data_IF_079355051952
#
_entry.id   IF_079355051952
#
_cell.length_a   1.000
_cell.length_b   1.000
_cell.length_c   1.000
_cell.angle_alpha   90.00
_cell.angle_beta   90.00
_cell.angle_gamma   90.00
#
_symmetry.space_group_name_H-M   'P 1'
#
loop_
_entity.id
_entity.type
_entity.pdbx_description
1 polymer ?
#
# COMPACT_ATOMS: atom_id res chain seq x y z
N UNK A 1 2.59 13.57 23.40
CA UNK A 1 3.58 13.57 22.76
C UNK A 1 3.70 15.03 22.37
N UNK A 2 4.64 15.58 22.23
CA UNK A 2 4.70 16.91 21.49
C UNK A 2 4.96 16.49 19.87
N UNK A 3 4.69 17.60 18.92
CA UNK A 3 5.36 17.42 17.76
C UNK A 3 6.65 16.91 17.37
N UNK A 4 7.63 17.78 17.80
CA UNK A 4 8.99 17.11 18.07
C UNK A 4 9.31 15.86 18.30
N UNK A 5 8.12 15.15 19.49
CA UNK A 5 8.62 13.35 19.91
C UNK A 5 7.94 12.98 18.90
N UNK A 6 6.97 12.89 18.57
CA UNK A 6 6.07 12.40 17.71
C UNK A 6 7.02 12.41 16.72
N UNK A 7 7.52 13.29 15.89
CA UNK A 7 8.23 13.11 14.57
C UNK A 7 9.31 12.29 15.21
N UNK A 8 10.36 12.34 16.68
CA UNK A 8 11.63 11.14 16.89
C UNK A 8 10.30 9.70 16.64
N UNK A 9 9.63 9.66 17.43
CA UNK A 9 9.36 8.31 17.69
C UNK A 9 8.98 7.35 15.85
N UNK A 10 8.42 8.39 15.09
CA UNK A 10 8.33 8.24 13.96
C UNK A 10 9.38 7.50 13.23
N UNK A 11 10.32 8.40 13.19
CA UNK A 11 11.51 7.81 12.97
C UNK A 11 12.64 6.86 13.33
N UNK A 12 12.45 6.49 14.77
CA UNK A 12 12.58 5.25 15.28
C UNK A 12 11.75 3.78 14.69
N UNK A 13 10.67 4.22 14.68
CA UNK A 13 9.52 3.17 13.92
C UNK A 13 10.65 2.77 12.46
N UNK A 14 10.60 3.84 11.63
CA UNK A 14 10.91 3.78 10.16
C UNK A 14 12.18 2.95 10.64
N UNK A 15 13.35 3.52 10.99
CA UNK A 15 14.32 2.79 11.13
C UNK A 15 14.51 1.47 11.91
N UNK A 16 13.72 0.67 12.88
CA UNK A 16 13.31 -0.82 12.78
C UNK A 16 12.69 -1.28 11.60
N UNK A 17 11.88 -0.37 11.34
CA UNK A 17 11.14 -1.03 10.09
C UNK A 17 12.59 -1.77 8.78
N UNK A 18 13.15 -0.67 8.63
CA UNK A 18 14.40 -0.67 7.93
C UNK A 18 15.47 -2.11 7.84
N UNK A 19 15.04 -2.40 9.63
CA UNK A 19 16.23 -2.99 10.04
C UNK A 19 15.54 -4.48 10.37
N UNK A 20 14.21 -4.70 10.13
CA UNK A 20 13.32 -5.81 9.67
C UNK A 20 12.85 -6.16 10.81
N UNK A 21 13.00 -5.05 12.27
CA UNK A 21 12.27 -5.72 13.49
C UNK A 21 11.30 -5.28 13.30
N UNK A 22 10.53 -6.02 12.49
CA UNK A 22 9.02 -5.80 12.57
C UNK A 22 7.96 -5.39 13.63
N UNK A 23 7.91 -6.36 14.97
CA UNK A 23 7.22 -6.12 15.66
C UNK A 23 7.31 -4.79 16.33
N UNK A 24 8.69 -4.77 16.76
CA UNK A 24 8.74 -3.00 17.45
C UNK A 24 8.28 -2.41 16.57
N UNK A 25 8.57 -2.34 15.46
CA UNK A 25 8.39 -1.09 14.76
C UNK A 25 6.39 -0.71 14.83
N UNK A 26 5.80 -2.11 14.73
CA UNK A 26 4.55 -2.07 14.68
C UNK A 26 4.00 -1.51 15.73
N UNK A 27 4.67 -1.96 17.25
CA UNK A 27 4.33 -1.48 18.08
C UNK A 27 4.24 0.27 18.41
N UNK A 28 5.35 0.84 17.74
CA UNK A 28 6.19 2.27 18.02
C UNK A 28 4.76 3.14 16.58
N UNK A 29 4.74 2.35 16.02
CA UNK A 29 3.14 3.30 14.88
C UNK A 29 1.59 2.72 15.32
N UNK A 30 1.55 1.79 16.37
CA UNK A 30 -0.09 1.79 16.93
C UNK A 30 -0.05 2.83 18.15
N UNK A 31 1.04 3.02 18.61
CA UNK A 31 0.76 4.06 19.52
C UNK A 31 0.61 5.36 19.02
N UNK A 32 1.69 5.54 17.83
CA UNK A 32 1.50 7.17 17.07
C UNK A 32 0.02 7.51 16.75
N UNK A 33 -0.49 6.26 15.78
CA UNK A 33 -1.88 6.27 15.48
C UNK A 33 -2.64 6.53 16.41
N UNK A 34 -2.63 6.16 17.74
CA UNK A 34 -3.88 6.57 18.77
C UNK A 34 -3.44 7.63 19.42
N UNK A 35 -2.09 8.39 19.21
CA UNK A 35 -1.73 10.06 19.60
C UNK A 35 -2.33 10.71 18.78
N UNK A 36 -2.49 10.58 17.16
CA UNK A 36 -2.53 11.46 16.41
C UNK A 36 -3.17 10.48 15.50
N UNK A 37 -4.68 10.00 15.50
CA UNK A 37 -5.47 9.43 14.87
C UNK A 37 -5.45 9.80 12.94
N UNK A 38 -5.78 11.16 13.27
CA UNK A 38 -5.83 11.50 12.02
C UNK A 38 -4.56 11.51 10.86
N UNK A 39 -3.26 11.17 11.60
CA UNK A 39 -2.28 11.25 10.62
C UNK A 39 -2.14 9.98 9.79
N UNK A 40 -2.06 10.27 8.37
CA UNK A 40 -2.50 9.06 7.44
C UNK A 40 -1.11 8.01 7.27
N UNK A 41 -0.79 8.74 7.72
CA UNK A 41 1.54 8.12 7.85
C UNK A 41 1.49 6.77 8.09
N UNK A 42 1.02 6.95 9.91
CA UNK A 42 1.06 6.28 10.72
C UNK A 42 0.13 4.67 10.17
N UNK A 43 -0.83 4.99 9.18
CA UNK A 43 -1.41 3.75 8.83
C UNK A 43 -1.03 3.33 7.79
N UNK A 44 -0.31 4.16 6.76
CA UNK A 44 0.50 3.67 5.73
C UNK A 44 1.57 2.98 6.71
N UNK A 45 2.45 3.26 7.49
CA UNK A 45 3.64 2.43 7.66
C UNK A 45 2.92 1.34 8.50
N UNK A 46 1.92 1.27 9.04
CA UNK A 46 1.44 0.11 9.77
C UNK A 46 1.18 -0.94 8.61
N UNK A 47 0.73 -0.58 7.98
CA UNK A 47 0.58 -1.46 6.34
C UNK A 47 1.46 -1.89 5.52
N UNK A 48 2.47 -1.18 5.65
CA UNK A 48 3.75 -1.62 4.84
C UNK A 48 4.21 -2.74 5.57
N UNK A 49 4.46 -2.87 7.44
CA UNK A 49 4.87 -3.57 8.43
C UNK A 49 4.41 -4.63 7.92
N UNK A 50 3.07 -4.97 8.12
CA UNK A 50 1.95 -5.89 7.58
C UNK A 50 2.12 -6.72 6.33
N UNK A 51 2.62 -6.12 5.70
CA UNK A 51 2.56 -6.42 4.45
C UNK A 51 3.97 -7.76 4.33
N UNK A 52 5.21 -6.42 5.06
CA UNK A 52 6.49 -7.45 5.20
C UNK A 52 6.27 -8.83 5.73
N UNK A 53 5.62 -8.52 7.09
CA UNK A 53 5.52 -9.87 7.42
C UNK A 53 4.44 -10.58 6.61
N UNK A 54 3.87 -10.66 5.67
CA UNK A 54 2.97 -11.47 5.11
C UNK A 54 1.87 -11.27 5.48
N UNK A 55 1.16 -10.64 6.48
CA UNK A 55 0.34 -10.37 7.04
C UNK A 55 -1.27 -9.11 6.40
N UNK A 56 -1.29 -10.05 5.30
CA UNK A 56 -2.25 -9.35 3.76
C UNK A 56 -3.38 -8.62 4.16
N UNK A 57 -4.39 -9.40 5.50
CA UNK A 57 -5.98 -8.97 5.54
C UNK A 57 -5.64 -7.38 6.60
N UNK A 58 -4.40 -8.11 7.53
CA UNK A 58 -3.93 -7.21 8.18
C UNK A 58 -3.66 -5.11 7.52
N UNK A 59 -2.80 -5.66 5.97
CA UNK A 59 -1.87 -5.15 5.70
C UNK A 59 -3.16 -3.88 4.90
N UNK A 60 -3.58 -4.53 4.24
CA UNK A 60 -5.22 -4.57 3.72
C UNK A 60 -6.11 -3.36 4.20
N UNK A 61 -6.36 -3.75 5.19
CA UNK A 61 -6.86 -3.03 6.57
C UNK A 61 -6.81 -1.33 7.06
N UNK A 62 -5.16 -1.83 6.89
CA UNK A 62 -4.51 -0.69 7.51
C UNK A 62 -4.11 0.43 6.04
N UNK A 63 -4.14 0.06 4.75
CA UNK A 63 -4.32 0.45 4.09
C UNK A 63 -5.43 1.43 3.84
N UNK A 64 -6.39 0.79 4.00
CA UNK A 64 -7.79 1.26 4.07
C UNK A 64 -7.98 2.49 4.58
N UNK A 65 -7.70 2.28 5.82
CA UNK A 65 -7.81 3.29 6.77
C UNK A 65 -7.07 4.56 6.38
N UNK A 66 -5.64 4.54 5.55
CA UNK A 66 -4.43 5.38 5.38
C UNK A 66 -5.06 6.36 4.50
N UNK A 67 -6.28 5.70 3.55
CA UNK A 67 -6.64 5.98 2.28
C UNK A 67 -7.92 6.52 2.34
N UNK A 68 -8.65 6.47 3.53
CA UNK A 68 -9.83 6.73 3.99
C UNK A 68 -9.18 8.85 4.42
N UNK A 69 -7.99 9.06 5.32
CA UNK A 69 -7.69 9.83 5.58
C UNK A 69 -7.00 10.87 4.62
N UNK A 70 -6.31 10.20 3.56
CA UNK A 70 -5.33 10.32 2.64
C UNK A 70 -5.45 10.08 1.46
N UNK A 71 -6.38 9.86 0.53
CA UNK A 71 -6.86 9.49 -1.09
C UNK A 71 -6.11 9.56 -1.69
N UNK A 72 -5.33 10.34 -1.62
CA UNK A 72 -3.96 10.36 -2.34
C UNK A 72 -2.33 10.28 -2.09
N UNK A 73 -2.37 9.36 -1.08
CA UNK A 73 -1.18 8.79 -0.54
C UNK A 73 -0.94 7.82 -1.70
N UNK A 74 0.45 7.78 -2.56
CA UNK A 74 0.38 6.95 -3.43
C UNK A 74 0.95 5.77 -3.18
N UNK A 75 1.72 5.88 -1.67
CA UNK A 75 2.76 4.74 -1.01
C UNK A 75 1.25 3.72 -0.81
N UNK A 76 0.17 4.43 -0.37
CA UNK A 76 -0.87 3.36 0.50
C UNK A 76 -1.45 2.83 -0.91
N UNK A 77 -1.62 3.70 -1.59
CA UNK A 77 -2.47 3.05 -3.36
C UNK A 77 -1.30 1.89 -3.72
N UNK A 78 0.22 1.84 -4.05
CA UNK A 78 0.79 1.30 -4.58
C UNK A 78 1.01 0.00 -3.78
N UNK A 79 1.29 0.44 -2.77
CA UNK A 79 1.10 -1.17 -1.58
C UNK A 79 -0.28 -1.86 -1.62
N UNK A 80 -0.94 -0.91 -1.01
CA UNK A 80 -2.31 -2.17 -1.36
C UNK A 80 -2.31 -2.76 -2.84
N UNK A 81 -2.09 -2.09 -3.63
CA UNK A 81 -2.12 -3.06 -5.08
C UNK A 81 -1.41 -4.14 -4.93
N UNK A 82 -0.10 -4.31 -4.33
CA UNK A 82 0.07 -5.03 -4.20
C UNK A 82 -0.35 -5.99 -3.15
N UNK A 83 -0.79 -5.94 -2.16
CA UNK A 83 -1.90 -6.70 -0.86
C UNK A 83 -2.88 -7.11 -2.45
N UNK A 84 -3.25 -6.90 -2.76
CA UNK A 84 -4.38 -7.24 -3.69
C UNK A 84 -3.96 -7.90 -4.82
N UNK A 85 -2.38 -8.44 -5.21
CA UNK A 85 -1.75 -8.65 -6.51
C UNK A 85 -2.12 -10.23 -5.59
N UNK A 86 -1.14 -10.11 -4.48
CA UNK A 86 -0.81 -11.71 -3.49
C UNK A 86 -1.89 -12.05 -3.32
N UNK A 87 -3.05 -11.55 -3.43
CA UNK A 87 -4.00 -12.01 -2.46
C UNK A 87 -5.39 -12.30 -3.77
N UNK A 88 -4.60 -12.11 -5.09
CA UNK A 88 -5.53 -13.12 -6.48
C UNK A 88 -6.60 -11.78 -6.75
N UNK A 89 -6.91 -10.24 -6.24
CA UNK A 89 -7.52 -9.37 -6.55
C UNK A 89 -6.95 -8.45 -7.55
N UNK A 90 -6.85 -9.07 -8.60
CA UNK A 90 -5.96 -8.74 -9.98
C UNK A 90 -6.77 -7.45 -10.63
N UNK A 91 -7.79 -7.52 -10.08
CA UNK A 91 -8.63 -6.00 -10.87
C UNK A 91 -8.84 -4.84 -9.80
N UNK A 92 -8.97 -4.84 -8.95
CA UNK A 92 -8.29 -4.05 -7.44
C UNK A 92 -6.99 -3.48 -7.54
N UNK A 93 -5.92 -4.69 -7.55
CA UNK A 93 -4.58 -4.06 -7.70
C UNK A 93 -4.25 -3.27 -8.70
N UNK A 94 -5.32 -3.61 -9.87
CA UNK A 94 -5.01 -2.17 -11.43
C UNK A 94 -5.38 -1.01 -11.41
N UNK A 95 -6.64 -1.00 -10.63
CA UNK A 95 -7.44 0.06 -10.06
C UNK A 95 -6.29 0.98 -9.21
N UNK A 96 -5.84 0.38 -8.28
CA UNK A 96 -4.89 1.17 -6.94
C UNK A 96 -4.13 1.25 -7.90
N UNK A 97 -3.08 0.88 -8.99
CA UNK A 97 -1.94 1.13 -9.69
C UNK A 97 -1.97 2.49 -10.69
N UNK A 98 -3.17 2.26 -11.10
CA UNK A 98 -3.58 3.41 -12.31
C UNK A 98 -4.32 4.57 -11.39
N UNK A 99 -4.76 4.41 -10.41
CA UNK A 99 -4.67 5.59 -9.43
C UNK A 99 -3.62 6.36 -9.03
N UNK A 100 -2.52 5.67 -8.44
CA UNK A 100 -1.17 5.99 -8.07
C UNK A 100 -0.59 6.71 -9.05
N UNK A 101 -0.87 6.28 -10.66
CA UNK A 101 -0.21 6.76 -11.98
C UNK A 101 -0.85 8.29 -12.24
N UNK A 102 -2.12 8.43 -11.91
CA UNK A 102 -2.68 9.46 -12.18
C UNK A 102 -2.41 10.43 -11.53
N UNK A 103 -2.14 10.42 -10.38
CA UNK A 103 -1.95 11.34 -9.41
C UNK A 103 -0.30 11.74 -9.54
N UNK A 104 0.41 11.23 -10.34
CA UNK A 104 1.78 11.56 -10.76
C UNK A 104 2.08 11.58 -12.22
N UNK A 105 1.61 11.90 -13.28
CA UNK A 105 1.49 11.62 -14.48
C UNK A 105 2.71 12.08 -14.77
N UNK A 106 4.33 13.03 -14.85
CA UNK A 106 4.97 13.30 -15.01
C UNK A 106 5.95 12.29 -14.34
N UNK A 107 5.71 10.88 -13.39
CA UNK A 107 6.82 10.31 -13.13
C UNK A 107 7.61 10.71 -11.96
N UNK A 108 7.17 11.85 -11.56
CA UNK A 108 8.18 12.70 -10.06
C UNK A 108 9.09 11.67 -9.19
N UNK A 109 7.73 10.80 -8.82
CA UNK A 109 7.62 9.85 -7.33
C UNK A 109 8.38 8.42 -8.15
N UNK A 110 9.60 8.12 -7.62
CA UNK A 110 9.73 6.76 -8.44
C UNK A 110 8.86 5.15 -7.67
N UNK A 111 8.14 5.55 -6.96
CA UNK A 111 6.86 4.58 -6.54
C UNK A 111 5.96 4.62 -7.73
N UNK A 112 5.56 5.82 -8.81
CA UNK A 112 4.70 5.80 -10.07
C UNK A 112 5.58 5.06 -11.31
N UNK A 113 6.35 4.90 -11.61
CA UNK A 113 7.16 3.66 -12.35
C UNK A 113 6.93 2.72 -11.92
N UNK A 114 6.78 1.80 -10.77
CA UNK A 114 6.60 1.09 -10.60
C UNK A 114 5.06 0.67 -10.55
N UNK A 115 4.55 1.41 -10.35
CA UNK A 115 2.94 1.48 -10.27
C UNK A 115 2.89 1.25 -11.71
N UNK A 116 3.16 1.88 -12.97
CA UNK A 116 3.29 1.74 -14.41
C UNK A 116 3.33 0.18 -14.32
N UNK A 117 4.50 -0.09 -14.07
CA UNK A 117 5.14 -1.88 -14.90
C UNK A 117 4.05 -2.97 -13.51
N UNK A 118 3.74 -2.59 -12.54
CA UNK A 118 2.77 -3.54 -11.79
C UNK A 118 1.10 -3.20 -12.46
N UNK A 119 0.86 -2.00 -13.19
CA UNK A 119 -0.65 -1.86 -13.77
C UNK A 119 -0.25 -3.00 -14.96
N UNK A 120 1.01 -2.82 -15.93
CA UNK A 120 1.04 -3.22 -17.09
C UNK A 120 0.97 -4.85 -16.78
N UNK A 121 1.34 -5.80 -15.97
CA UNK A 121 1.68 -7.30 -15.54
C UNK A 121 0.09 -7.13 -15.44
N UNK A 122 -0.02 -6.42 -14.20
CA UNK A 122 -2.15 -6.96 -13.91
C UNK A 122 -2.94 -7.02 -15.23
N UNK A 123 -2.87 -5.85 -16.05
CA UNK A 123 -4.05 -5.86 -17.31
C UNK A 123 -3.20 -7.48 -18.25
N UNK A 124 -2.07 -7.44 -18.33
CA UNK A 124 -1.46 -8.69 -18.84
C UNK A 124 -2.27 -9.74 -18.41
N UNK A 125 -2.09 -9.80 -17.17
CA UNK A 125 -2.95 -11.33 -16.60
C UNK A 125 -4.42 -11.04 -16.81
N UNK A 126 -4.57 -10.18 -16.70
CA UNK A 126 -6.36 -9.90 -16.94
C UNK A 126 -6.53 -10.37 -18.70
N UNK A 127 -6.07 -10.08 -19.49
CA UNK A 127 -6.03 -10.16 -20.87
C UNK A 127 -5.90 -11.85 -20.93
N UNK A 128 -4.35 -12.39 -20.40
CA UNK A 128 -4.39 -14.03 -20.57
C UNK A 128 -5.64 -14.48 -20.42
N UNK A 129 -5.54 -14.15 -18.96
CA UNK A 129 -7.28 -14.62 -18.30
C UNK A 129 -8.46 -14.78 -19.60
N UNK A 130 -8.97 -13.88 -20.24
CA UNK A 130 -9.70 -13.77 -21.23
C UNK A 130 -9.41 -14.59 -22.25
N UNK A 131 -8.29 -14.50 -23.15
CA UNK A 131 -8.18 -15.49 -23.90
C UNK A 131 -8.64 -16.69 -23.68
N UNK A 132 -7.72 -17.26 -22.84
CA UNK A 132 -7.85 -18.88 -22.02
C UNK A 132 -9.30 -19.17 -21.85
N UNK A 133 -10.24 -18.53 -21.04
CA UNK A 133 -11.94 -18.47 -20.98
C UNK A 133 -12.77 -19.14 -22.19
N UNK A 134 -13.16 -19.75 -21.81
CA UNK A 134 -14.53 -20.40 -22.40
C UNK A 134 -15.34 -20.13 -23.18
N UNK A 135 -15.47 -19.93 -24.59
CA UNK A 135 -15.91 -19.30 -25.74
C UNK A 135 -17.27 -18.41 -25.08
N UNK A 136 -18.29 -19.02 -23.59
CA UNK A 136 -19.35 -18.81 -23.54
C UNK A 136 -19.04 -17.32 -22.28
N UNK A 137 -17.58 -17.85 -22.08
CA UNK A 137 -17.73 -15.97 -21.23
C UNK A 137 -16.69 -15.57 -21.54
N UNK A 138 -16.90 -15.66 -22.77
CA UNK A 138 -15.69 -13.97 -23.54
C UNK A 138 -16.21 -13.11 -24.23
N UNK A 139 -18.09 -13.22 -23.94
CA UNK A 139 -18.93 -11.74 -24.54
C UNK A 139 -18.89 -10.81 -23.42
#
# INVERSE_FOLDING_TARGET
>A
MSSPELLERAMEGFRLYEEGDYPEARLIFEELAQQDPLEAYYRTALGAIYLAEDELDAALEAFDEALKLNPKDSAALVNRGEVHLRLGNIMEAAQDFARAVDLDPENKDPLTMRARLLAAAAIETIEAAQRSAPAELKK
#
